data_IF_580428335089
#
_entry.id   IF_580428335089
#
_cell.length_a   1.000
_cell.length_b   1.000
_cell.length_c   1.000
_cell.angle_alpha   90.00
_cell.angle_beta   90.00
_cell.angle_gamma   90.00
#
_symmetry.space_group_name_H-M   'P 1'
#
loop_
_entity.id
_entity.type
_entity.pdbx_description
1 polymer ?
#
# COMPACT_ATOMS: atom_id res chain seq x y z
N UNK A 1 -20.94 9.25 0.15
CA UNK A 1 -21.13 8.21 -0.36
C UNK A 1 -21.16 7.38 0.65
N UNK A 2 -22.21 6.30 0.68
CA UNK A 2 -21.40 5.37 2.12
C UNK A 2 -20.85 4.20 1.11
N UNK A 3 -21.11 4.00 -0.58
CA UNK A 3 -19.80 3.20 -1.29
C UNK A 3 -18.18 3.92 -1.28
N UNK A 4 -18.30 4.86 -1.74
CA UNK A 4 -16.90 5.28 -1.38
C UNK A 4 -16.74 5.42 -0.24
N UNK A 5 -17.01 6.10 1.70
CA UNK A 5 -16.62 5.85 2.39
C UNK A 5 -16.70 4.18 2.70
N UNK A 6 -16.96 3.14 1.99
CA UNK A 6 -16.29 2.10 2.24
C UNK A 6 -14.96 1.54 2.18
N UNK A 7 -15.00 2.46 0.45
CA UNK A 7 -14.13 1.95 0.15
C UNK A 7 -12.88 2.59 0.58
N UNK A 8 -12.77 3.58 1.06
CA UNK A 8 -12.25 4.51 1.87
C UNK A 8 -11.40 3.55 2.74
N UNK A 9 -12.09 2.98 4.06
CA UNK A 9 -12.36 2.40 4.88
C UNK A 9 -10.93 1.07 4.45
N UNK A 10 -11.84 0.80 3.68
CA UNK A 10 -10.60 -0.36 3.34
C UNK A 10 -9.25 -0.22 3.01
N UNK A 11 -9.09 1.01 2.40
CA UNK A 11 -7.37 1.39 1.76
C UNK A 11 -6.90 1.70 2.74
N UNK A 12 -7.67 2.28 4.14
CA UNK A 12 -7.35 2.74 5.35
C UNK A 12 -6.84 1.31 6.00
N UNK A 13 -7.60 0.66 6.00
CA UNK A 13 -7.55 -0.48 7.07
C UNK A 13 -6.42 -1.27 6.45
N UNK A 14 -5.87 -1.30 4.96
CA UNK A 14 -4.77 -1.70 4.18
C UNK A 14 -3.45 -0.91 4.63
N UNK A 15 -3.48 0.18 4.90
CA UNK A 15 -2.48 1.10 5.12
C UNK A 15 -1.52 0.57 6.23
N UNK A 16 -3.00 0.11 7.85
CA UNK A 16 -2.67 0.73 8.94
C UNK A 16 -2.36 -1.02 8.96
N UNK A 17 -2.35 -2.20 8.36
CA UNK A 17 -1.75 -3.18 8.24
C UNK A 17 -0.12 -3.35 7.87
N UNK A 18 -0.36 -2.95 6.44
CA UNK A 18 0.94 -2.28 6.03
C UNK A 18 2.02 -1.67 7.29
N UNK A 19 1.65 -0.34 7.84
CA UNK A 19 1.86 0.31 9.27
C UNK A 19 2.59 -1.02 10.46
N UNK A 20 1.32 -1.71 10.63
CA UNK A 20 1.98 -2.53 11.87
C UNK A 20 3.02 -3.92 11.76
N UNK A 21 3.03 -4.35 10.19
CA UNK A 21 4.23 -5.24 9.88
C UNK A 21 5.36 -4.52 9.65
N UNK A 22 5.21 -3.23 8.72
CA UNK A 22 6.79 -2.65 8.99
C UNK A 22 7.12 -2.58 10.58
N UNK A 23 6.13 -2.01 11.55
CA UNK A 23 6.65 -1.91 12.95
C UNK A 23 6.73 -2.74 13.79
N UNK A 24 6.49 -4.29 13.02
CA UNK A 24 6.75 -5.42 13.90
C UNK A 24 8.36 -5.63 14.00
N UNK A 25 8.64 -5.41 13.55
CA UNK A 25 10.24 -5.42 13.77
C UNK A 25 10.89 -6.91 13.77
N UNK A 26 10.36 -7.81 13.33
CA UNK A 26 10.19 -9.03 13.13
C UNK A 26 11.32 -9.75 12.44
N UNK A 27 11.51 -9.17 10.70
CA UNK A 27 12.69 -9.54 10.74
C UNK A 27 12.68 -7.82 9.64
N UNK A 28 14.19 -7.81 9.21
CA UNK A 28 14.75 -6.99 8.22
C UNK A 28 14.10 -6.77 6.80
N UNK A 29 12.93 -6.02 6.23
CA UNK A 29 12.49 -6.43 5.47
C UNK A 29 13.95 -5.43 4.16
N UNK A 30 13.47 -6.41 3.22
CA UNK A 30 14.98 -5.82 2.40
C UNK A 30 14.79 -4.69 1.76
N UNK A 31 15.76 -4.38 1.80
CA UNK A 31 15.97 -2.72 0.65
C UNK A 31 14.89 -3.26 -0.17
N UNK A 32 14.86 -4.03 -1.07
CA UNK A 32 14.78 -4.10 -2.93
C UNK A 32 13.29 -3.84 -2.64
N UNK A 33 12.59 -4.66 -1.94
CA UNK A 33 11.31 -5.15 -1.35
C UNK A 33 10.51 -3.97 -1.24
N UNK A 34 11.48 -2.93 -0.05
CA UNK A 34 11.05 -1.69 -0.13
C UNK A 34 10.55 -0.50 -0.82
N UNK A 35 11.65 -0.58 -1.81
CA UNK A 35 12.05 0.65 -2.70
C UNK A 35 10.22 0.40 -3.49
N UNK A 36 9.52 -1.03 -4.28
CA UNK A 36 8.69 -0.80 -4.83
C UNK A 36 7.65 -0.48 -3.69
N UNK A 37 7.64 -0.83 -2.76
CA UNK A 37 6.33 -0.94 -1.80
C UNK A 37 6.61 0.83 -1.20
N UNK A 38 7.21 1.82 -1.07
CA UNK A 38 7.53 3.30 -0.99
C UNK A 38 6.85 3.75 -2.65
N UNK A 39 7.88 3.49 -3.41
CA UNK A 39 6.92 4.07 -5.03
C UNK A 39 5.46 3.53 -4.78
N UNK A 40 4.74 2.67 -4.86
CA UNK A 40 3.59 2.74 -4.86
C UNK A 40 2.30 3.15 -3.79
N UNK A 41 3.44 3.50 -1.95
CA UNK A 41 2.60 4.40 -1.80
C UNK A 41 2.53 5.96 -1.68
N UNK A 42 3.86 6.17 -1.95
CA UNK A 42 4.00 7.59 -2.59
C UNK A 42 3.18 8.15 -3.99
N UNK A 43 2.64 6.76 -4.62
CA UNK A 43 2.01 7.39 -6.00
C UNK A 43 0.72 7.55 -5.47
N UNK A 44 0.12 6.75 -4.91
CA UNK A 44 -1.19 6.98 -4.15
C UNK A 44 -1.37 7.97 -3.41
N UNK A 45 -0.85 8.65 -2.73
CA UNK A 45 -0.39 9.77 -1.71
C UNK A 45 -0.50 10.99 -2.43
N UNK A 46 0.51 11.00 -3.84
CA UNK A 46 0.38 12.11 -5.04
C UNK A 46 -1.03 11.92 -5.62
N UNK A 47 -1.73 11.55 -5.93
CA UNK A 47 -3.06 11.29 -6.21
C UNK A 47 -4.12 11.75 -5.57
N UNK A 48 -4.00 10.90 -4.29
CA UNK A 48 -4.98 12.01 -3.08
C UNK A 48 -4.96 13.45 -3.14
N UNK A 49 -3.45 13.64 -2.53
CA UNK A 49 -3.23 15.26 -2.41
C UNK A 49 -3.23 16.26 -3.48
N UNK A 50 -3.98 15.75 -4.67
CA UNK A 50 -3.80 16.39 -5.86
C UNK A 50 -4.50 17.84 -5.51
N UNK A 51 -4.34 19.04 -5.40
CA UNK A 51 -4.33 20.31 -5.29
C UNK A 51 -5.90 20.31 -6.18
N UNK A 52 -6.06 19.94 -7.24
CA UNK A 52 -7.27 20.05 -7.58
C UNK A 52 -8.25 19.09 -7.62
N UNK A 53 -8.08 17.94 -6.43
CA UNK A 53 -9.11 17.53 -6.09
C UNK A 53 -9.37 16.05 -7.09
N UNK A 54 -8.80 15.99 -8.46
CA UNK A 54 -8.87 15.10 -9.26
C UNK A 54 -8.25 13.44 -8.60
N UNK A 55 -8.42 13.08 -8.06
CA UNK A 55 -7.93 12.03 -7.50
C UNK A 55 -8.76 10.75 -7.82
N UNK A 56 -8.27 9.41 -8.00
CA UNK A 56 -9.18 8.52 -8.15
C UNK A 56 -8.88 7.07 -7.33
N UNK A 57 -10.28 7.00 -6.88
CA UNK A 57 -10.18 5.68 -5.68
C UNK A 57 -9.28 4.28 -6.46
N UNK A 58 -10.17 4.33 -7.23
CA UNK A 58 -8.84 3.34 -8.25
C UNK A 58 -7.99 3.03 -8.30
N UNK A 59 -7.53 4.34 -8.54
CA UNK A 59 -5.90 3.97 -8.61
C UNK A 59 -5.16 4.00 -7.41
N UNK A 60 -5.79 4.67 -5.92
CA UNK A 60 -5.54 4.89 -4.76
C UNK A 60 -5.47 3.40 -4.35
N UNK A 61 -6.71 2.81 -4.78
CA UNK A 61 -6.59 1.63 -3.98
C UNK A 61 -5.95 0.34 -4.65
N UNK A 62 -5.51 0.48 -6.08
CA UNK A 62 -4.57 -0.16 -6.30
C UNK A 62 -3.34 0.05 -6.21
N UNK A 63 -2.81 0.99 -5.57
CA UNK A 63 -1.42 1.56 -5.44
C UNK A 63 -0.83 0.55 -3.92
N UNK A 64 -1.63 1.11 -3.05
CA UNK A 64 -1.98 0.57 -1.84
C UNK A 64 -2.67 -0.76 -1.60
N UNK A 65 -2.84 -1.44 -2.18
CA UNK A 65 -3.01 -3.14 -2.92
C UNK A 65 -1.45 -3.78 -3.03
N UNK A 66 -1.09 -2.82 -4.25
CA UNK A 66 0.25 -2.96 -4.79
C UNK A 66 1.37 -3.18 -3.94
N UNK A 67 1.42 -2.38 -2.67
CA UNK A 67 2.33 -2.40 -1.75
C UNK A 67 1.98 -3.47 -0.38
N UNK A 68 0.47 -3.66 -0.31
CA UNK A 68 0.27 -4.43 0.80
C UNK A 68 0.78 -5.65 0.45
N UNK A 69 0.53 -6.03 -1.23
CA UNK A 69 1.10 -7.85 -1.32
C UNK A 69 2.37 -7.41 -1.54
N UNK A 70 2.88 -6.04 -2.68
CA UNK A 70 4.82 -6.98 -1.87
C UNK A 70 5.19 -7.59 -0.86
N UNK A 71 4.80 -6.57 0.19
CA UNK A 71 5.25 -6.57 1.41
C UNK A 71 4.83 -7.95 2.77
N UNK A 72 3.47 -8.90 2.19
CA UNK A 72 3.40 -9.47 2.64
C UNK A 72 3.65 -10.68 1.64
N UNK A 73 3.78 -10.86 0.46
CA UNK A 73 4.38 -11.72 -0.02
C UNK A 73 5.52 -11.87 -0.49
N UNK A 74 6.29 -11.09 0.23
CA UNK A 74 7.71 -11.57 -0.08
C UNK A 74 8.47 -12.43 -0.08
N UNK A 75 7.84 -13.56 1.36
CA UNK A 75 8.74 -14.76 1.24
C UNK A 75 8.42 -15.64 0.19
N UNK A 76 7.11 -15.31 -0.42
CA UNK A 76 7.02 -16.62 -1.39
C UNK A 76 7.46 -16.02 -2.66
N UNK A 77 7.84 -14.98 -3.01
CA UNK A 77 8.86 -14.87 -4.32
C UNK A 77 9.78 -15.39 -4.20
N UNK A 78 10.69 -15.43 -2.65
CA UNK A 78 11.52 -15.46 -2.30
C UNK A 78 11.63 -17.53 -2.51
N UNK A 79 11.20 -18.11 -2.39
CA UNK A 79 10.91 -19.14 -1.99
C UNK A 79 10.92 -19.90 -3.71
N UNK A 80 10.38 -19.49 -4.61
CA UNK A 80 10.34 -19.63 -6.01
C UNK A 80 12.13 -19.23 -6.76
N UNK A 81 12.63 -19.10 -5.84
CA UNK A 81 14.15 -18.75 -6.31
C UNK A 81 15.12 -19.86 -6.51
#
# INVERSE_FOLDING_TARGET
MQKEKMRLRKIQHLAYEIMDEMNAGKELTRFDTLIPVIDNLSRAIGDLTDSVGHYSLDYVEEKVKNAHYLLFHKDKVDLHQ
#
